data_IF_054632724215
#
_entry.id   IF_054632724215
#
_cell.length_a   1.000
_cell.length_b   1.000
_cell.length_c   1.000
_cell.angle_alpha   90.00
_cell.angle_beta   90.00
_cell.angle_gamma   90.00
#
_symmetry.space_group_name_H-M   'P 1'
#
loop_
_entity.id
_entity.type
_entity.pdbx_description
1 polymer ?
#
# COMPACT_ATOMS: atom_id res chain seq x y z
N UNK A 1 -42.71 5.45 -50.27
CA UNK A 1 -42.76 3.74 -51.06
C UNK A 1 -41.43 3.75 -51.12
N UNK A 2 -40.83 3.05 -50.05
CA UNK A 2 -39.60 1.95 -50.04
C UNK A 2 -39.47 1.25 -48.96
N UNK A 3 -39.94 0.44 -49.14
CA UNK A 3 -39.63 -0.83 -48.07
C UNK A 3 -38.16 -1.03 -47.55
N UNK A 4 -37.82 -1.12 -46.10
CA UNK A 4 -36.17 -1.66 -45.79
C UNK A 4 -36.77 -2.64 -44.73
N UNK A 5 -36.86 -3.78 -45.56
CA UNK A 5 -36.95 -5.08 -44.69
C UNK A 5 -35.73 -5.48 -44.06
N UNK A 6 -36.29 -6.24 -42.55
CA UNK A 6 -35.29 -6.22 -41.81
C UNK A 6 -35.00 -7.93 -42.28
N UNK A 7 -33.21 -7.93 -42.20
CA UNK A 7 -32.76 -9.62 -42.50
C UNK A 7 -33.42 -10.08 -41.18
N UNK A 8 -33.26 -11.33 -41.11
CA UNK A 8 -33.66 -12.58 -40.45
C UNK A 8 -32.28 -13.01 -40.32
N UNK A 9 -31.94 -13.44 -39.12
CA UNK A 9 -30.73 -14.48 -39.09
C UNK A 9 -31.13 -15.37 -39.86
N UNK A 10 -29.87 -15.93 -41.09
CA UNK A 10 -29.21 -16.74 -41.35
C UNK A 10 -29.08 -18.48 -40.88
N UNK A 11 -29.88 -19.09 -40.36
CA UNK A 11 -29.83 -20.69 -40.30
C UNK A 11 -28.49 -20.78 -41.13
N UNK A 12 -27.25 -21.49 -40.67
CA UNK A 12 -26.49 -22.37 -41.36
C UNK A 12 -27.17 -23.37 -41.87
N UNK A 13 -27.45 -23.83 -43.40
CA UNK A 13 -27.53 -24.98 -43.78
C UNK A 13 -26.95 -26.51 -43.05
N UNK A 14 -27.33 -27.28 -43.57
CA UNK A 14 -27.23 -28.55 -43.07
C UNK A 14 -25.79 -28.89 -43.46
N UNK A 15 -25.48 -28.46 -44.87
CA UNK A 15 -24.45 -28.76 -45.38
C UNK A 15 -23.28 -28.09 -44.89
N UNK A 16 -23.77 -27.15 -44.93
CA UNK A 16 -22.38 -26.12 -44.06
C UNK A 16 -22.04 -26.55 -42.36
N UNK A 17 -22.80 -27.48 -42.17
CA UNK A 17 -22.22 -27.99 -40.73
C UNK A 17 -21.45 -29.08 -40.90
N UNK A 18 -22.10 -30.03 -41.50
CA UNK A 18 -21.55 -30.94 -42.13
C UNK A 18 -20.03 -31.13 -42.68
N UNK A 19 -20.21 -29.90 -43.71
CA UNK A 19 -18.57 -29.37 -43.71
C UNK A 19 -17.39 -28.92 -43.17
N UNK A 20 -17.63 -28.32 -42.09
CA UNK A 20 -17.32 -27.95 -40.67
C UNK A 20 -17.01 -28.95 -39.88
N UNK A 21 -17.77 -30.24 -39.76
CA UNK A 21 -17.24 -31.82 -38.49
C UNK A 21 -16.92 -32.57 -40.11
N UNK A 22 -16.18 -32.30 -40.91
CA UNK A 22 -15.72 -33.17 -41.39
C UNK A 22 -14.15 -32.93 -41.56
N UNK A 23 -13.80 -31.18 -41.90
CA UNK A 23 -12.01 -30.83 -41.74
C UNK A 23 -11.84 -30.90 -40.30
N UNK A 24 -12.07 -32.07 -39.52
CA UNK A 24 -11.72 -31.79 -38.40
C UNK A 24 -11.00 -33.68 -38.49
N UNK A 25 -11.39 -33.91 -39.36
CA UNK A 25 -11.32 -35.97 -39.54
C UNK A 25 -10.18 -35.98 -40.36
N UNK A 26 -9.91 -35.31 -41.15
CA UNK A 26 -8.25 -35.11 -42.03
C UNK A 26 -6.88 -34.94 -41.83
N UNK A 27 -6.82 -34.66 -40.72
CA UNK A 27 -5.36 -34.04 -40.10
C UNK A 27 -4.79 -35.28 -39.27
N UNK A 28 -5.18 -36.45 -38.76
CA UNK A 28 -4.51 -37.75 -38.72
C UNK A 28 -3.61 -38.40 -39.34
N UNK A 29 -2.21 -38.08 -39.25
CA UNK A 29 -0.94 -38.89 -40.35
C UNK A 29 0.23 -38.07 -39.89
N UNK A 30 0.67 -36.89 -38.59
CA UNK A 30 1.83 -36.73 -39.10
C UNK A 30 2.40 -37.00 -37.80
N UNK A 31 3.61 -37.31 -36.97
CA UNK A 31 3.59 -37.53 -35.89
C UNK A 31 4.22 -35.95 -35.44
N UNK A 32 3.30 -35.64 -34.45
CA UNK A 32 3.62 -34.32 -34.05
C UNK A 32 4.70 -34.62 -32.79
N UNK A 33 6.14 -33.85 -33.28
CA UNK A 33 6.75 -33.23 -32.23
C UNK A 33 6.45 -32.84 -31.05
N UNK A 34 6.53 -33.38 -29.74
CA UNK A 34 6.34 -32.53 -28.88
C UNK A 34 7.15 -31.29 -28.44
N UNK A 35 6.80 -30.38 -28.10
CA UNK A 35 7.88 -29.23 -28.20
C UNK A 35 8.82 -29.81 -26.95
N UNK A 36 9.96 -29.53 -27.11
CA UNK A 36 11.10 -29.62 -25.94
C UNK A 36 10.53 -28.72 -24.83
N UNK A 37 10.86 -29.32 -23.98
CA UNK A 37 10.73 -28.40 -22.39
C UNK A 37 11.39 -26.65 -22.74
N UNK A 38 12.74 -26.51 -23.20
CA UNK A 38 12.80 -25.83 -23.20
C UNK A 38 11.87 -24.36 -24.69
N UNK A 39 11.95 -25.25 -25.42
CA UNK A 39 10.85 -24.38 -26.47
C UNK A 39 9.41 -23.64 -25.55
N UNK A 40 8.72 -24.78 -24.61
CA UNK A 40 8.05 -23.90 -23.78
C UNK A 40 8.11 -23.09 -23.11
N UNK A 41 9.76 -23.11 -22.35
CA UNK A 41 10.54 -22.17 -21.69
C UNK A 41 10.90 -21.26 -22.20
N UNK A 42 10.88 -21.21 -23.39
CA UNK A 42 11.13 -19.99 -24.20
C UNK A 42 9.94 -19.12 -24.50
N UNK A 43 8.69 -19.63 -24.70
CA UNK A 43 7.82 -19.38 -25.09
C UNK A 43 7.22 -18.40 -23.96
N UNK A 44 7.17 -19.03 -22.76
CA UNK A 44 6.92 -18.03 -21.65
C UNK A 44 7.76 -17.08 -21.21
N UNK A 45 9.03 -16.87 -21.93
CA UNK A 45 9.78 -15.60 -21.85
C UNK A 45 9.32 -14.39 -22.70
N UNK A 46 8.63 -14.82 -23.64
CA UNK A 46 8.60 -13.87 -24.70
C UNK A 46 7.15 -13.31 -24.50
N UNK A 47 6.77 -12.77 -23.26
CA UNK A 47 5.86 -11.99 -23.06
C UNK A 47 5.82 -11.03 -22.03
N UNK A 48 7.09 -10.53 -21.80
CA UNK A 48 7.45 -9.63 -21.23
C UNK A 48 7.01 -7.92 -21.83
N UNK A 49 6.54 -7.38 -22.28
CA UNK A 49 5.80 -6.15 -22.74
C UNK A 49 6.78 -5.28 -22.32
N UNK A 50 7.93 -4.89 -23.15
CA UNK A 50 9.21 -3.88 -22.96
C UNK A 50 8.48 -2.78 -23.03
N UNK A 51 7.95 -1.60 -22.32
CA UNK A 51 7.52 -0.67 -22.34
C UNK A 51 8.69 0.07 -22.51
N UNK A 52 8.81 0.95 -23.15
CA UNK A 52 9.66 1.99 -23.24
C UNK A 52 9.53 3.11 -22.16
N UNK A 53 10.68 2.92 -21.43
CA UNK A 53 10.74 3.70 -20.22
C UNK A 53 10.95 5.42 -20.87
N UNK A 54 9.37 6.19 -20.68
CA UNK A 54 9.77 7.44 -20.62
C UNK A 54 10.51 8.49 -19.57
N UNK A 55 11.87 8.95 -19.80
CA UNK A 55 12.37 9.70 -18.96
C UNK A 55 12.28 10.97 -18.83
N UNK A 56 11.14 11.08 -19.49
CA UNK A 56 10.61 12.63 -19.05
C UNK A 56 9.75 12.35 -18.01
N UNK A 57 8.99 11.40 -17.68
CA UNK A 57 7.58 11.01 -16.97
C UNK A 57 8.77 9.95 -15.63
N UNK A 58 9.88 10.67 -14.67
CA UNK A 58 10.52 9.26 -14.29
C UNK A 58 9.21 8.62 -13.38
N UNK A 59 9.09 6.83 -13.18
CA UNK A 59 8.28 6.62 -12.26
C UNK A 59 9.11 6.38 -10.80
N UNK A 60 8.47 7.70 -9.87
CA UNK A 60 9.21 8.30 -8.48
C UNK A 60 8.11 7.24 -7.64
N UNK A 61 7.11 6.75 -7.84
CA UNK A 61 6.43 6.07 -6.82
C UNK A 61 6.60 4.91 -7.27
N UNK A 62 7.05 3.93 -6.13
CA UNK A 62 7.21 2.14 -6.62
C UNK A 62 5.86 1.39 -6.66
N UNK A 63 5.22 0.20 -7.75
CA UNK A 63 4.22 -0.51 -7.51
C UNK A 63 3.73 -0.49 -6.53
N UNK A 64 3.83 -1.29 -5.91
CA UNK A 64 3.77 -1.64 -4.62
C UNK A 64 3.15 -0.25 -3.54
N UNK A 65 3.78 0.89 -3.36
CA UNK A 65 3.70 1.96 -2.91
C UNK A 65 2.01 2.57 -3.43
N UNK A 66 2.06 2.15 -4.76
CA UNK A 66 0.76 2.17 -5.65
C UNK A 66 -0.91 1.69 -5.05
N UNK A 67 -0.50 0.65 -5.29
CA UNK A 67 -1.10 -0.83 -4.63
C UNK A 67 -1.54 -0.55 -3.24
N UNK A 68 -0.69 0.02 -2.84
CA UNK A 68 -0.96 0.27 -1.47
C UNK A 68 -1.88 1.42 -1.10
N UNK A 69 -1.81 2.40 -2.03
CA UNK A 69 -2.33 3.68 -1.95
C UNK A 69 -3.73 3.07 -2.53
N UNK A 70 -3.97 2.39 -3.32
CA UNK A 70 -5.01 1.63 -4.20
C UNK A 70 -5.73 0.98 -3.26
N UNK A 71 -5.53 0.02 -2.66
CA UNK A 71 -6.00 -0.43 -1.33
C UNK A 71 -6.30 0.39 -0.13
N UNK A 72 -5.88 1.60 0.13
CA UNK A 72 -6.36 2.20 1.30
C UNK A 72 -7.53 3.49 0.69
N UNK A 73 -7.46 3.44 -0.15
CA UNK A 73 -8.41 4.52 -1.08
C UNK A 73 -9.75 3.93 -1.32
N UNK A 74 -9.50 2.23 -1.83
CA UNK A 74 -10.75 1.34 -1.41
C UNK A 74 -11.50 1.22 -0.43
N UNK A 75 -11.05 1.02 0.52
CA UNK A 75 -11.33 1.17 1.99
C UNK A 75 -12.19 2.92 2.15
N UNK A 76 -11.53 3.92 1.84
CA UNK A 76 -12.19 4.97 2.08
C UNK A 76 -12.87 4.96 0.75
N UNK A 77 -13.02 4.90 -0.02
CA UNK A 77 -14.31 4.91 -0.88
C UNK A 77 -15.59 5.09 -0.11
N UNK A 78 -15.96 3.60 0.34
CA UNK A 78 -16.88 3.16 0.82
C UNK A 78 -17.46 3.54 2.23
N UNK A 79 -16.26 4.20 3.08
CA UNK A 79 -16.83 4.82 4.55
C UNK A 79 -17.23 6.28 3.30
N UNK A 80 -16.45 6.64 2.62
CA UNK A 80 -17.20 8.42 2.62
C UNK A 80 -18.26 8.45 1.68
N UNK A 81 -19.22 6.90 1.07
CA UNK A 81 -19.71 7.02 0.39
C UNK A 81 -21.24 7.18 1.09
N UNK A 82 -20.80 6.13 2.47
CA UNK A 82 -21.83 5.76 3.59
C UNK A 82 -22.42 6.69 3.98
N UNK A 83 -21.20 8.02 4.71
CA UNK A 83 -21.13 9.13 5.28
C UNK A 83 -21.83 10.40 4.18
N UNK A 84 -21.53 10.37 3.11
CA UNK A 84 -22.24 11.07 2.17
C UNK A 84 -23.55 10.78 1.87
N UNK A 85 -23.78 9.57 1.73
CA UNK A 85 -25.47 9.14 1.46
C UNK A 85 -26.02 9.73 3.06
N UNK A 86 -25.83 9.23 4.21
CA UNK A 86 -26.01 10.25 5.67
C UNK A 86 -26.61 11.14 5.16
N UNK A 87 -25.22 12.43 5.05
CA UNK A 87 -25.72 13.39 4.74
C UNK A 87 -26.59 14.07 3.86
N UNK A 88 -27.04 13.37 2.79
CA UNK A 88 -27.19 13.91 1.65
C UNK A 88 -28.81 13.15 1.77
N UNK A 89 -29.00 12.05 2.56
CA UNK A 89 -30.06 11.48 2.82
C UNK A 89 -30.79 10.75 1.44
N UNK A 90 -29.99 10.55 1.23
CA UNK A 90 -30.05 9.36 -0.80
C UNK A 90 -28.61 8.84 -0.94
N UNK A 91 -29.05 7.82 -1.53
CA UNK A 91 -27.34 6.32 -2.46
C UNK A 91 -26.67 7.66 -3.27
N UNK A 92 -26.31 7.47 -2.46
CA UNK A 92 -24.32 7.93 -3.16
C UNK A 92 -23.67 7.19 -3.21
N UNK A 93 -23.08 6.40 -4.35
CA UNK A 93 -22.12 5.56 -4.76
C UNK A 93 -20.88 6.13 -4.97
N UNK A 94 -19.41 5.89 -4.26
CA UNK A 94 -18.02 6.62 -4.68
C UNK A 94 -17.45 5.03 -5.16
N UNK A 95 -16.55 5.20 -6.11
CA UNK A 95 -15.98 3.87 -6.53
C UNK A 95 -14.53 5.19 -7.29
N UNK A 96 -13.31 4.01 -6.54
CA UNK A 96 -11.92 4.94 -7.21
C UNK A 96 -12.16 4.34 -8.61
N UNK A 97 -11.57 4.97 -9.63
CA UNK A 97 -11.31 4.61 -10.68
C UNK A 97 -9.66 4.28 -10.48
N UNK A 98 -9.20 4.97 -10.44
CA UNK A 98 -7.48 5.09 -11.14
C UNK A 98 -6.51 5.70 -10.11
N UNK A 99 -5.26 5.00 -9.65
CA UNK A 99 -4.04 5.86 -9.32
C UNK A 99 -3.46 5.73 -10.28
N UNK A 100 -3.06 6.80 -10.57
CA UNK A 100 -2.11 7.25 -11.46
C UNK A 100 -1.17 8.13 -10.95
N UNK A 101 -0.02 8.30 -11.21
CA UNK A 101 1.16 9.03 -11.85
C UNK A 101 1.18 9.93 -12.40
N UNK A 102 1.61 11.24 -12.63
CA UNK A 102 1.15 12.39 -13.78
C UNK A 102 2.59 13.61 -13.14
N UNK A 103 2.78 14.42 -13.99
CA UNK A 103 3.28 16.11 -13.84
C UNK A 103 2.23 16.87 -13.11
N UNK A 104 2.08 17.85 -12.03
CA UNK A 104 1.26 18.12 -11.71
C UNK A 104 0.89 19.29 -13.06
N UNK A 105 1.76 19.72 -13.73
CA UNK A 105 0.84 20.48 -15.21
C UNK A 105 0.28 19.70 -15.88
N UNK A 106 0.22 18.22 -15.94
CA UNK A 106 -0.89 17.81 -16.89
C UNK A 106 -1.75 17.53 -15.79
N UNK A 107 -1.60 17.70 -14.60
CA UNK A 107 -2.81 17.37 -13.64
C UNK A 107 -4.16 18.41 -13.87
N UNK A 108 -2.92 19.90 -13.38
CA UNK A 108 -4.07 21.13 -13.33
C UNK A 108 -4.38 21.39 -14.82
N UNK A 109 -3.81 20.98 -15.96
CA UNK A 109 -4.45 20.91 -17.13
C UNK A 109 -5.82 20.07 -17.95
N UNK A 110 -5.65 19.01 -16.56
CA UNK A 110 -7.03 18.36 -16.81
C UNK A 110 -8.06 18.53 -16.25
N UNK A 111 -7.83 19.67 -15.73
CA UNK A 111 -9.14 20.16 -15.15
C UNK A 111 -10.26 20.77 -15.47
N UNK A 112 -11.07 20.98 -15.39
CA UNK A 112 -12.58 21.91 -16.06
C UNK A 112 -12.32 23.25 -15.41
N UNK A 113 -12.10 24.24 -16.27
CA UNK A 113 -12.10 25.90 -15.48
C UNK A 113 -13.46 26.38 -15.65
N UNK A 114 -14.43 26.70 -14.58
CA UNK A 114 -13.60 26.45 -13.35
C UNK A 114 -14.40 25.57 -12.60
N UNK A 115 -13.84 25.02 -11.72
CA UNK A 115 -13.99 23.85 -10.80
C UNK A 115 -13.71 24.10 -9.15
N UNK A 116 -14.00 23.53 -8.44
CA UNK A 116 -14.05 23.14 -7.43
C UNK A 116 -12.84 22.87 -6.94
N UNK A 117 -11.41 23.55 -6.20
CA UNK A 117 -10.15 23.17 -5.97
C UNK A 117 -9.95 23.90 -4.96
N UNK A 118 -9.90 22.55 -3.75
CA UNK A 118 -9.40 22.83 -2.25
C UNK A 118 -7.35 22.57 -2.10
N UNK A 119 -7.28 23.54 -1.73
CA UNK A 119 -6.31 23.36 -0.69
C UNK A 119 -5.71 22.71 0.16
N UNK A 120 -5.56 21.51 0.83
CA UNK A 120 -5.74 20.78 1.88
C UNK A 120 -4.40 21.03 2.77
N UNK A 121 -4.12 21.12 4.21
CA UNK A 121 -2.92 21.35 4.24
C UNK A 121 -3.03 19.67 5.07
N UNK A 122 -1.83 19.05 5.35
CA UNK A 122 -2.06 17.75 5.97
C UNK A 122 -0.94 17.67 6.73
N UNK A 123 -1.25 17.86 8.67
CA UNK A 123 -0.28 17.59 9.21
C UNK A 123 -0.01 15.78 9.81
N UNK A 124 1.56 15.27 9.56
CA UNK A 124 2.52 16.31 9.55
C UNK A 124 3.38 15.76 8.08
N UNK A 125 2.56 15.75 7.21
CA UNK A 125 3.19 15.61 5.91
C UNK A 125 3.57 17.31 5.42
N UNK A 126 4.27 17.17 4.05
CA UNK A 126 5.03 18.37 4.07
C UNK A 126 4.01 18.81 2.58
N UNK A 127 4.14 20.14 2.42
CA UNK A 127 3.41 20.46 1.52
C UNK A 127 1.69 20.91 1.89
N UNK A 128 1.43 21.00 0.40
CA UNK A 128 -0.59 20.89 -0.14
C UNK A 128 -1.25 19.59 -0.26
N UNK A 129 -2.33 18.92 -0.01
CA UNK A 129 -2.66 18.07 -1.39
C UNK A 129 -4.21 18.99 -1.85
N UNK A 130 -4.40 18.30 -3.03
CA UNK A 130 -5.25 19.74 -3.57
C UNK A 130 -6.92 18.12 -3.58
N UNK A 131 -7.92 18.71 -3.59
CA UNK A 131 -8.70 18.19 -3.53
C UNK A 131 -10.01 18.92 -4.32
N UNK A 132 -9.89 18.59 -5.57
CA UNK A 132 -10.67 18.87 -6.92
C UNK A 132 -11.89 18.12 -6.93
N UNK A 133 -12.86 18.52 -7.13
CA UNK A 133 -14.51 18.55 -7.16
C UNK A 133 -15.02 19.24 -8.66
N UNK A 134 -15.65 17.96 -9.14
CA UNK A 134 -15.82 18.21 -10.64
C UNK A 134 -17.29 19.08 -10.28
N UNK A 135 -17.58 20.35 -11.01
CA UNK A 135 -18.60 20.99 -11.03
C UNK A 135 -19.67 20.07 -11.07
N UNK A 136 -19.84 19.07 -12.14
CA UNK A 136 -20.91 18.30 -12.29
C UNK A 136 -21.45 17.44 -11.06
N UNK A 137 -20.43 17.49 -10.79
CA UNK A 137 -21.57 16.44 -10.10
C UNK A 137 -21.60 17.49 -8.35
N UNK A 138 -20.72 18.72 -8.24
CA UNK A 138 -21.11 19.39 -6.81
C UNK A 138 -22.14 20.00 -6.93
N UNK A 139 -22.75 20.56 -8.02
CA UNK A 139 -23.89 21.57 -7.92
C UNK A 139 -25.02 20.98 -7.87
N UNK A 140 -25.25 19.20 -7.69
CA UNK A 140 -26.30 18.21 -7.59
C UNK A 140 -26.18 18.04 -6.10
N UNK A 141 -24.97 18.17 -5.51
CA UNK A 141 -24.82 18.13 -4.11
C UNK A 141 -25.66 18.93 -3.70
N UNK A 142 -24.85 20.13 -3.94
CA UNK A 142 -25.41 21.19 -3.55
C UNK A 142 -27.25 21.25 -3.29
N UNK A 143 -27.37 20.93 -4.51
CA UNK A 143 -28.90 21.75 -4.54
C UNK A 143 -29.89 20.37 -3.73
N UNK A 144 -29.66 19.42 -3.60
CA UNK A 144 -30.23 18.12 -2.50
C UNK A 144 -29.63 18.52 -1.40
N UNK A 145 -28.83 19.34 -0.81
CA UNK A 145 -28.58 19.87 0.82
C UNK A 145 -29.48 21.16 0.70
N UNK A 146 -29.73 21.79 -0.25
CA UNK A 146 -30.64 23.23 -0.33
C UNK A 146 -32.16 22.27 -0.28
N UNK A 147 -32.52 20.99 -0.53
CA UNK A 147 -33.37 20.63 -0.48
C UNK A 147 -34.44 20.21 -1.46
N UNK A 148 -33.38 20.40 -2.78
CA UNK A 148 -33.94 20.22 -4.19
C UNK A 148 -34.32 19.09 -4.60
N UNK A 149 -34.83 18.54 -6.04
CA UNK A 149 -35.60 18.19 -6.30
C UNK A 149 -34.55 16.81 -7.15
N UNK A 150 -35.20 16.28 -8.26
CA UNK A 150 -34.52 15.21 -9.18
C UNK A 150 -34.40 15.66 -10.66
N UNK A 151 -35.01 16.76 -10.73
CA UNK A 151 -34.22 17.55 -12.18
C UNK A 151 -32.95 18.88 -11.56
N UNK A 152 -32.16 17.66 -12.16
CA UNK A 152 -30.44 18.71 -12.23
C UNK A 152 -30.65 19.30 -13.72
N UNK A 153 -31.27 20.36 -13.74
CA UNK A 153 -30.38 20.71 -15.13
C UNK A 153 -28.81 20.72 -15.27
N UNK A 154 -28.99 21.19 -16.70
CA UNK A 154 -27.35 21.21 -17.17
C UNK A 154 -26.27 21.54 -16.04
N UNK A 155 -25.23 21.46 -15.82
CA UNK A 155 -23.96 21.78 -14.41
C UNK A 155 -23.94 23.10 -14.96
N UNK A 156 -23.92 23.95 -14.24
CA UNK A 156 -23.63 25.46 -14.08
C UNK A 156 -21.89 25.47 -14.26
N UNK A 157 -22.26 25.87 -15.62
CA UNK A 157 -20.39 26.36 -15.39
C UNK A 157 -19.68 27.72 -15.20
N UNK A 158 -20.21 28.34 -13.76
CA UNK A 158 -19.68 29.44 -13.08
C UNK A 158 -19.09 29.29 -11.62
N UNK A 159 -18.18 30.14 -11.32
CA UNK A 159 -17.50 29.99 -10.00
C UNK A 159 -18.62 29.71 -8.52
N UNK A 160 -18.37 28.87 -7.56
CA UNK A 160 -19.44 29.22 -6.72
C UNK A 160 -19.07 30.63 -5.90
N UNK A 161 -20.39 30.35 -5.57
CA UNK A 161 -20.92 31.74 -4.46
C UNK A 161 -20.46 31.41 -2.99
N UNK A 162 -20.34 32.47 -2.20
CA UNK A 162 -19.92 32.49 -0.95
C UNK A 162 -20.94 31.44 -0.18
N UNK A 163 -21.85 31.27 0.02
CA UNK A 163 -22.97 30.61 0.21
C UNK A 163 -22.95 28.95 0.08
N UNK A 164 -22.57 28.57 -1.74
CA UNK A 164 -22.46 27.63 -1.71
C UNK A 164 -20.94 27.55 -1.44
N UNK A 165 -19.83 28.07 -0.68
CA UNK A 165 -18.91 27.51 -0.73
C UNK A 165 -18.68 27.09 1.06
N UNK A 166 -20.05 27.74 1.87
CA UNK A 166 -20.41 27.22 2.94
C UNK A 166 -21.18 25.84 2.91
N UNK A 167 -21.16 25.34 2.23
CA UNK A 167 -22.04 24.06 1.86
C UNK A 167 -20.94 23.56 1.51
N UNK A 168 -20.18 23.45 0.54
CA UNK A 168 -19.12 22.61 -0.62
C UNK A 168 -17.65 22.81 1.60
N UNK A 169 -17.90 23.17 1.78
CA UNK A 169 -16.71 23.05 2.94
C UNK A 169 -17.76 21.78 3.92
N UNK A 170 -18.90 21.64 4.34
CA UNK A 170 -19.53 20.65 4.62
C UNK A 170 -18.93 19.20 4.67
N UNK A 171 -18.84 19.09 3.04
CA UNK A 171 -18.61 17.92 1.93
C UNK A 171 -16.61 17.57 2.73
N UNK A 172 -16.07 18.87 1.94
CA UNK A 172 -14.66 18.67 1.99
C UNK A 172 -14.04 18.28 3.57
N UNK A 173 -14.94 18.62 4.67
CA UNK A 173 -14.70 18.49 6.18
C UNK A 173 -15.19 17.07 6.38
N UNK A 174 -16.40 16.67 5.46
CA UNK A 174 -16.77 15.26 5.60
C UNK A 174 -15.78 13.90 4.77
N UNK A 175 -15.19 14.67 3.81
CA UNK A 175 -14.06 13.68 3.06
C UNK A 175 -12.77 14.00 3.78
N UNK A 176 -12.15 14.87 4.85
CA UNK A 176 -11.02 15.35 5.22
C UNK A 176 -11.13 14.40 6.80
N UNK A 177 -12.47 13.83 7.05
CA UNK A 177 -12.91 13.12 8.36
C UNK A 177 -12.51 11.96 8.07
N UNK A 178 -13.15 11.14 7.20
CA UNK A 178 -12.67 10.13 6.33
C UNK A 178 -11.61 9.44 5.86
N UNK A 179 -10.52 10.49 5.24
CA UNK A 179 -9.56 10.95 4.99
C UNK A 179 -8.87 10.19 6.18
N UNK A 180 -8.69 11.01 7.16
CA UNK A 180 -7.91 11.00 8.18
C UNK A 180 -8.22 9.45 9.04
N UNK A 181 -9.22 8.86 9.13
CA UNK A 181 -9.49 7.51 9.63
C UNK A 181 -8.80 6.64 8.27
N UNK A 182 -8.88 6.57 7.44
CA UNK A 182 -8.43 5.69 6.23
C UNK A 182 -6.72 5.75 6.27
N UNK A 183 -6.18 7.04 6.75
CA UNK A 183 -4.61 6.70 7.09
C UNK A 183 -4.08 6.94 8.26
N UNK A 184 -5.06 6.97 9.29
CA UNK A 184 -4.73 6.84 11.10
C UNK A 184 -3.57 5.23 11.19
N UNK A 185 -4.24 4.25 10.05
CA UNK A 185 -2.75 3.16 10.41
C UNK A 185 -1.54 3.63 9.72
N UNK A 186 -1.35 4.08 8.70
CA UNK A 186 -0.28 4.86 7.99
C UNK A 186 0.50 5.74 8.95
N UNK A 187 0.01 6.81 9.29
CA UNK A 187 0.31 7.93 9.51
C UNK A 187 -0.97 8.69 9.96
N UNK A 188 -1.12 9.08 11.15
CA UNK A 188 -2.25 9.92 11.98
C UNK A 188 -2.16 10.98 11.22
N UNK A 189 -2.67 11.92 10.28
CA UNK A 189 -3.08 13.13 9.90
C UNK A 189 -3.86 14.06 10.77
N UNK A 190 -3.53 15.46 10.59
CA UNK A 190 -4.52 16.16 11.22
C UNK A 190 -5.31 16.99 9.57
N UNK A 191 -5.39 17.28 9.00
CA UNK A 191 -6.02 17.81 7.57
C UNK A 191 -7.21 19.07 8.13
N UNK A 192 -6.73 20.49 7.05
CA UNK A 192 -7.67 21.11 7.15
C UNK A 192 -7.22 21.94 6.07
N UNK A 193 -8.60 22.08 5.45
CA UNK A 193 -8.92 23.06 4.32
C UNK A 193 -7.76 24.61 4.63
N UNK A 194 -6.68 24.90 3.60
CA UNK A 194 -5.99 26.31 3.42
C UNK A 194 -6.75 27.19 2.76
N UNK A 195 -7.52 26.88 1.74
CA UNK A 195 -8.49 28.06 0.76
C UNK A 195 -9.18 27.09 -0.21
N UNK A 196 -10.01 27.74 -0.83
CA UNK A 196 -10.55 27.13 -2.10
C UNK A 196 -10.53 28.07 -3.53
N UNK A 197 -9.70 27.47 -4.31
CA UNK A 197 -10.15 28.49 -5.50
C UNK A 197 -11.01 27.89 -6.80
N UNK A 198 -11.15 28.31 -8.05
CA UNK A 198 -12.26 28.69 -9.13
C UNK A 198 -11.33 27.62 -9.93
N UNK A 199 -10.35 28.42 -9.95
CA UNK A 199 -9.43 28.33 -10.98
C UNK A 199 -8.33 27.63 -10.57
N UNK A 200 -7.51 26.43 -11.11
CA UNK A 200 -7.32 25.68 -10.78
C UNK A 200 -5.40 26.38 -11.51
N UNK A 201 -5.37 26.87 -12.77
CA UNK A 201 -4.32 27.81 -13.36
C UNK A 201 -3.67 28.87 -12.28
N UNK A 202 -4.18 29.33 -11.27
CA UNK A 202 -3.66 30.68 -10.48
C UNK A 202 -3.12 29.42 -9.36
N UNK A 203 -3.40 28.74 -9.16
CA UNK A 203 -3.07 27.63 -7.84
C UNK A 203 -1.09 27.15 -8.40
N UNK A 204 -0.51 27.37 -7.92
CA UNK A 204 1.00 26.30 -8.06
C UNK A 204 1.17 26.13 -6.66
N UNK A 205 1.35 24.63 -6.26
CA UNK A 205 1.67 24.30 -4.65
C UNK A 205 3.13 23.70 -4.81
N UNK A 206 3.22 23.11 -6.28
CA UNK A 206 4.75 22.47 -6.33
C UNK A 206 5.20 22.95 -8.01
N UNK A 207 6.69 22.72 -8.29
CA UNK A 207 6.90 22.74 -9.66
C UNK A 207 6.27 22.30 -10.67
N UNK A 208 5.59 22.52 -11.72
CA UNK A 208 4.99 22.26 -13.15
C UNK A 208 5.13 20.57 -13.10
N UNK A 209 6.74 20.37 -13.33
CA UNK A 209 6.90 19.13 -13.41
C UNK A 209 7.60 18.21 -12.50
N UNK A 210 7.08 18.37 -11.15
CA UNK A 210 7.11 17.54 -10.17
C UNK A 210 5.58 16.73 -10.27
N UNK A 211 6.22 15.44 -10.04
CA UNK A 211 5.28 14.19 -10.26
C UNK A 211 4.65 14.58 -8.87
N UNK A 212 3.19 14.14 -8.95
CA UNK A 212 2.37 13.55 -8.40
C UNK A 212 1.59 12.73 -8.61
N UNK A 213 0.89 12.11 -7.42
CA UNK A 213 -0.13 10.92 -7.40
C UNK A 213 -1.33 11.06 -7.38
N UNK A 214 -2.13 10.91 -8.67
CA UNK A 214 -3.62 11.24 -8.64
C UNK A 214 -4.18 10.09 -8.25
N UNK A 215 -5.26 10.34 -7.29
CA UNK A 215 -6.54 9.30 -7.39
C UNK A 215 -7.51 10.15 -8.06
N UNK A 216 -7.94 9.35 -8.11
CA UNK A 216 -9.50 9.22 -9.04
C UNK A 216 -10.78 8.36 -8.70
N UNK A 217 -12.16 9.48 -8.06
CA UNK A 217 -13.06 8.76 -7.79
C UNK A 217 -14.06 9.01 -8.72
N UNK A 218 -15.39 7.94 -8.86
CA UNK A 218 -16.52 8.53 -9.68
C UNK A 218 -17.39 8.68 -9.11
N UNK A 219 -18.37 9.91 -8.69
CA UNK A 219 -19.38 10.32 -7.45
C UNK A 219 -21.20 9.83 -8.61
N UNK A 220 -21.83 9.00 -8.27
CA UNK A 220 -22.82 9.02 -8.45
C UNK A 220 -23.46 8.87 -7.74
N UNK A 221 -24.92 9.72 -7.61
CA UNK A 221 -25.85 10.31 -7.43
C UNK A 221 -26.85 10.06 -8.37
N UNK A 222 -27.92 9.10 -7.73
CA UNK A 222 -29.15 8.86 -8.90
C UNK A 222 -28.40 8.57 -10.49
N UNK A 223 -28.93 9.52 -11.37
CA UNK A 223 -28.41 9.67 -12.86
C UNK A 223 -27.06 10.12 -12.74
N UNK A 224 -26.73 10.97 -12.07
CA UNK A 224 -25.64 12.23 -12.17
C UNK A 224 -24.67 11.43 -12.01
N UNK A 225 -23.36 11.79 -12.33
CA UNK A 225 -21.93 10.85 -12.14
C UNK A 225 -21.07 12.56 -12.33
N UNK A 226 -20.36 12.69 -11.47
CA UNK A 226 -18.65 13.07 -11.47
C UNK A 226 -17.51 12.98 -11.19
N UNK A 227 -16.63 13.67 -11.05
CA UNK A 227 -15.22 12.88 -10.93
C UNK A 227 -14.80 14.02 -9.78
N UNK A 228 -14.33 13.35 -8.46
CA UNK A 228 -13.35 13.79 -7.37
C UNK A 228 -11.87 13.50 -7.27
N UNK A 229 -11.05 14.15 -7.51
CA UNK A 229 -9.79 14.20 -7.73
C UNK A 229 -8.99 14.30 -6.51
N UNK A 230 -8.21 13.57 -6.00
CA UNK A 230 -7.22 13.86 -4.78
C UNK A 230 -5.62 13.46 -5.07
N UNK A 231 -5.12 14.83 -5.52
CA UNK A 231 -3.75 14.89 -6.02
C UNK A 231 -2.39 14.99 -4.54
N UNK A 232 -1.59 14.42 -4.59
CA UNK A 232 -0.66 13.60 -3.31
C UNK A 232 0.89 14.34 -4.16
N UNK A 233 0.98 15.44 -4.17
CA UNK A 233 2.54 15.78 -4.62
C UNK A 233 3.84 14.49 -4.00
N UNK A 234 4.78 14.24 -4.90
CA UNK A 234 5.37 13.19 -4.66
C UNK A 234 6.38 13.38 -3.09
N UNK A 235 6.64 14.78 -2.82
CA UNK A 235 7.46 15.00 -1.62
C UNK A 235 6.77 15.00 -0.62
N UNK A 236 5.54 15.37 -0.52
CA UNK A 236 4.48 14.69 0.77
C UNK A 236 4.28 13.50 1.20
N UNK A 237 5.03 12.52 0.30
CA UNK A 237 4.79 10.98 0.82
C UNK A 237 6.13 10.75 0.92
N UNK A 238 7.09 11.11 0.13
CA UNK A 238 8.49 10.28 0.25
C UNK A 238 9.42 9.89 1.41
N UNK A 239 8.77 11.18 2.52
CA UNK A 239 8.95 10.31 3.74
C UNK A 239 8.35 9.29 4.45
N UNK A 240 7.02 8.93 3.72
CA UNK A 240 6.65 7.81 4.36
C UNK A 240 6.32 6.74 3.30
N UNK A 241 7.11 6.62 2.51
CA UNK A 241 7.16 5.52 1.77
C UNK A 241 7.18 4.07 1.60
N UNK A 242 8.34 4.24 3.07
CA UNK A 242 8.43 3.27 3.76
C UNK A 242 7.27 1.98 4.29
N UNK A 243 6.41 3.45 4.87
CA UNK A 243 5.92 2.72 5.73
C UNK A 243 4.56 2.07 5.04
N UNK A 244 4.50 2.79 3.61
CA UNK A 244 3.87 2.71 2.48
C UNK A 244 3.94 0.85 2.10
N UNK A 245 5.31 0.81 2.42
CA UNK A 245 5.74 -0.74 1.38
C UNK A 245 5.41 -1.75 2.30
N UNK A 246 5.29 -1.38 3.71
CA UNK A 246 5.26 -2.46 4.69
C UNK A 246 4.38 -3.09 4.80
N UNK A 247 3.92 -4.39 4.17
CA UNK A 247 2.78 -5.37 3.87
C UNK A 247 1.77 -5.44 5.26
N UNK A 248 1.78 -4.37 6.28
CA UNK A 248 1.05 -4.99 7.39
C UNK A 248 -0.98 -4.20 7.09
N UNK A 249 -0.71 -3.95 5.39
CA UNK A 249 -2.03 -3.43 5.15
C UNK A 249 -3.33 -4.82 5.29
N UNK A 250 -3.13 -5.75 5.62
CA UNK A 250 -4.03 -6.99 5.77
C UNK A 250 -4.46 -6.84 7.16
N UNK A 251 -3.88 -5.96 8.40
CA UNK A 251 -4.93 -5.84 9.66
C UNK A 251 -5.41 -4.57 9.75
N UNK A 252 -6.00 -4.29 8.46
CA UNK A 252 -7.30 -3.79 8.65
C UNK A 252 -8.89 -3.78 9.86
N UNK A 253 -8.63 -5.08 9.98
CA UNK A 253 -9.53 -5.60 11.33
C UNK A 253 -8.77 -6.43 12.35
N UNK A 254 -7.35 -6.12 12.70
CA UNK A 254 -6.91 -6.20 14.30
C UNK A 254 -6.88 -4.90 14.70
N UNK A 255 -7.79 -5.30 15.96
CA UNK A 255 -8.74 -4.19 16.93
C UNK A 255 -7.24 -4.60 17.88
N UNK A 256 -7.17 -3.32 18.59
CA UNK A 256 -5.46 -3.37 19.13
C UNK A 256 -5.53 -4.46 20.19
N UNK A 257 -4.26 -5.68 20.09
CA UNK A 257 -4.55 -6.28 20.80
C UNK A 257 -4.84 -6.14 22.61
N UNK A 258 -6.09 -6.57 22.84
CA UNK A 258 -6.42 -6.53 24.21
C UNK A 258 -5.48 -7.17 25.24
N UNK A 259 -5.76 -6.29 26.37
CA UNK A 259 -4.73 -6.95 27.63
C UNK A 259 -4.54 -8.43 27.66
N UNK A 260 -5.93 -8.92 27.29
CA UNK A 260 -5.70 -10.25 27.62
C UNK A 260 -5.16 -10.63 26.99
N UNK A 261 -4.73 -10.61 25.21
CA UNK A 261 -3.98 -11.22 24.45
C UNK A 261 -2.58 -10.87 24.38
N UNK A 262 -2.38 -9.86 25.08
CA UNK A 262 -0.78 -9.76 25.40
C UNK A 262 -0.45 -10.80 26.79
N UNK A 263 -1.58 -10.90 27.54
CA UNK A 263 -1.18 -11.93 28.73
C UNK A 263 -1.23 -13.26 28.27
N UNK A 264 -1.99 -14.01 27.37
CA UNK A 264 -1.94 -14.91 26.44
C UNK A 264 -0.69 -15.27 26.04
N UNK A 265 0.27 -13.94 25.44
CA UNK A 265 1.31 -14.69 24.56
C UNK A 265 2.65 -14.24 25.31
N UNK A 266 2.65 -13.32 26.62
CA UNK A 266 3.27 -13.78 27.60
C UNK A 266 3.52 -15.08 28.35
N UNK A 267 2.51 -15.51 28.58
CA UNK A 267 2.16 -16.74 29.43
C UNK A 267 2.65 -18.12 28.28
N UNK A 268 2.12 -18.01 27.27
CA UNK A 268 3.21 -18.72 26.49
C UNK A 268 4.38 -18.55 25.84
N UNK A 269 5.28 -17.40 25.83
CA UNK A 269 6.65 -17.37 25.68
C UNK A 269 6.67 -17.78 27.38
N UNK A 270 6.44 -17.24 28.13
CA UNK A 270 7.34 -18.06 29.41
C UNK A 270 7.51 -19.59 29.23
N UNK A 271 7.19 -20.50 28.81
CA UNK A 271 6.70 -21.91 28.38
C UNK A 271 7.99 -21.96 27.16
N UNK A 272 8.11 -21.13 26.62
CA UNK A 272 9.08 -21.56 25.49
C UNK A 272 10.46 -21.88 26.16
N UNK A 273 11.22 -23.25 25.12
CA UNK A 273 12.67 -23.51 25.88
C UNK A 273 13.47 -23.27 24.51
N UNK A 274 14.61 -22.48 25.82
CA UNK A 274 15.71 -21.43 24.78
C UNK A 274 16.97 -22.21 25.25
N UNK A 275 17.78 -21.96 24.11
CA UNK A 275 18.96 -23.11 24.25
C UNK A 275 20.10 -22.38 24.99
N UNK A 276 20.86 -22.43 26.00
CA UNK A 276 21.74 -21.49 26.63
C UNK A 276 23.08 -22.02 26.61
N UNK A 277 23.81 -21.71 26.19
CA UNK A 277 25.37 -22.08 25.61
C UNK A 277 26.42 -21.54 27.09
N UNK A 278 27.08 -21.92 27.50
CA UNK A 278 28.22 -21.10 28.32
C UNK A 278 29.59 -21.54 28.13
N UNK A 279 29.99 -20.67 27.27
CA UNK A 279 31.45 -21.32 26.93
C UNK A 279 32.71 -20.93 28.28
N UNK A 280 33.23 -21.83 28.33
CA UNK A 280 34.50 -21.34 29.56
C UNK A 280 35.82 -20.72 28.80
N UNK A 281 35.73 -21.13 27.87
CA UNK A 281 37.21 -20.77 27.43
C UNK A 281 37.48 -20.83 25.71
N UNK A 282 37.78 -20.20 24.45
CA UNK A 282 38.37 -20.11 23.42
C UNK A 282 40.01 -20.21 23.30
N UNK A 283 40.20 -21.20 22.79
CA UNK A 283 41.54 -21.21 22.36
C UNK A 283 42.14 -21.80 20.85
N UNK A 284 43.33 -21.24 20.02
CA UNK A 284 43.66 -21.54 19.17
C UNK A 284 44.66 -22.26 19.41
N UNK A 285 44.83 -23.27 18.65
CA UNK A 285 46.07 -24.46 18.71
C UNK A 285 46.58 -24.76 16.95
N UNK A 286 47.88 -25.41 16.79
CA UNK A 286 48.42 -25.56 15.67
C UNK A 286 47.80 -26.71 15.17
N UNK A 287 47.66 -27.36 14.11
CA UNK A 287 47.55 -28.01 13.18
C UNK A 287 48.21 -29.33 13.58
N UNK A 288 49.36 -28.74 13.98
CA UNK A 288 50.45 -29.80 14.13
C UNK A 288 49.89 -30.82 15.87
N UNK A 289 49.78 -29.76 16.72
CA UNK A 289 49.24 -30.08 18.30
C UNK A 289 47.82 -30.29 17.75
N UNK A 290 47.33 -30.22 17.15
CA UNK A 290 45.69 -30.90 17.25
C UNK A 290 46.15 -32.34 16.32
N UNK A 291 47.05 -32.58 15.39
CA UNK A 291 47.13 -34.22 15.00
C UNK A 291 47.97 -34.97 16.28
N UNK A 292 48.69 -34.05 17.16
CA UNK A 292 49.04 -34.95 18.33
C UNK A 292 48.64 -35.59 19.53
N UNK A 293 47.42 -34.63 19.74
CA UNK A 293 46.56 -34.44 20.86
C UNK A 293 46.66 -36.18 21.32
N UNK A 294 46.00 -36.45 22.24
CA UNK A 294 46.08 -37.72 23.34
C UNK A 294 45.41 -37.80 24.27
N UNK A 295 44.53 -39.02 24.88
CA UNK A 295 43.77 -39.39 25.98
C UNK A 295 45.18 -38.67 27.30
N UNK A 296 44.93 -37.88 27.84
CA UNK A 296 45.41 -37.10 28.98
C UNK A 296 46.38 -35.84 29.19
N UNK A 297 46.37 -35.16 27.85
CA UNK A 297 46.69 -34.06 27.50
C UNK A 297 46.12 -33.32 27.97
N UNK A 298 46.73 -31.82 28.79
CA UNK A 298 46.01 -31.06 28.91
C UNK A 298 46.35 -29.76 27.94
N UNK A 299 44.98 -28.97 27.84
CA UNK A 299 45.39 -27.69 26.43
C UNK A 299 44.69 -26.71 27.94
N UNK A 300 45.97 -26.06 27.54
CA UNK A 300 45.52 -24.58 28.30
C UNK A 300 45.24 -23.37 27.26
N UNK A 301 44.58 -22.35 28.18
CA UNK A 301 43.81 -21.60 27.15
C UNK A 301 43.92 -20.10 27.77
N UNK A 302 44.48 -18.81 27.12
CA UNK A 302 44.33 -17.98 27.34
C UNK A 302 43.61 -16.86 28.75
N UNK A 303 42.41 -17.33 29.27
CA UNK A 303 41.21 -16.98 30.09
C UNK A 303 41.75 -17.30 31.16
N UNK A 304 41.94 -16.26 32.20
CA UNK A 304 42.00 -16.03 33.71
C UNK A 304 41.15 -17.05 34.32
N UNK A 305 41.25 -18.29 35.25
CA UNK A 305 40.39 -18.98 36.19
C UNK A 305 39.30 -18.21 37.43
N UNK A 306 39.92 -16.53 36.97
CA UNK A 306 38.96 -15.67 37.64
C UNK A 306 38.18 -15.19 36.89
N UNK A 307 38.45 -14.72 35.73
CA UNK A 307 37.75 -14.58 34.62
C UNK A 307 36.11 -15.13 34.90
N UNK A 308 35.14 -14.07 34.79
CA UNK A 308 33.43 -14.85 34.29
C UNK A 308 33.48 -15.48 33.00
N UNK A 309 32.34 -16.47 33.05
CA UNK A 309 32.34 -16.73 32.02
C UNK A 309 31.47 -16.27 31.27
N UNK A 310 31.33 -15.74 30.20
CA UNK A 310 30.02 -15.70 28.73
C UNK A 310 28.90 -16.40 28.86
N UNK A 311 27.85 -16.44 29.49
CA UNK A 311 26.38 -17.03 29.04
C UNK A 311 25.91 -16.54 27.63
N UNK A 312 26.13 -16.83 26.78
CA UNK A 312 25.15 -16.83 25.61
C UNK A 312 23.30 -17.65 25.53
N UNK A 313 22.54 -17.09 25.33
CA UNK A 313 21.17 -17.41 24.84
C UNK A 313 20.65 -17.22 23.70
N UNK A 314 20.25 -18.34 22.93
CA UNK A 314 20.33 -18.56 21.44
C UNK A 314 21.37 -17.82 20.23
N UNK A 315 22.38 -17.93 20.71
CA UNK A 315 23.72 -17.43 20.50
C UNK A 315 23.88 -15.87 20.32
N UNK A 316 23.22 -15.32 21.37
CA UNK A 316 23.53 -13.77 21.65
C UNK A 316 24.14 -14.07 23.01
N UNK A 317 25.34 -12.99 23.96
CA UNK A 317 25.55 -13.00 25.18
C UNK A 317 24.86 -12.07 25.81
N UNK A 318 24.41 -12.60 27.18
CA UNK A 318 23.31 -11.76 28.18
C UNK A 318 23.78 -11.56 28.96
N UNK A 319 24.58 -13.13 29.77
CA UNK A 319 25.54 -12.91 30.92
C UNK A 319 26.70 -12.82 31.09
N UNK A 320 27.44 -12.74 32.48
CA UNK A 320 28.29 -12.73 32.95
C UNK A 320 28.10 -13.74 33.85
N UNK A 321 29.05 -15.45 34.04
CA UNK A 321 28.65 -15.87 35.22
C UNK A 321 30.07 -16.71 36.36
N UNK A 322 30.22 -17.06 36.98
CA UNK A 322 31.01 -17.70 37.70
C UNK A 322 30.87 -19.48 37.60
N UNK A 323 32.00 -20.26 37.61
CA UNK A 323 31.63 -21.68 37.50
C UNK A 323 31.73 -22.18 38.77
N UNK A 324 30.57 -23.32 38.74
CA UNK A 324 30.43 -23.64 39.98
C UNK A 324 30.13 -25.48 40.02
N UNK A 325 29.64 -25.64 40.87
CA UNK A 325 28.83 -27.45 41.19
C UNK A 325 27.83 -27.49 42.47
N UNK A 326 26.78 -27.56 41.55
CA UNK A 326 25.74 -28.01 42.82
C UNK A 326 24.88 -29.44 42.70
N UNK A 327 24.83 -30.51 43.89
CA UNK A 327 24.61 -31.71 43.98
C UNK A 327 25.11 -32.47 43.41
N UNK A 328 26.32 -32.22 43.05
CA UNK A 328 27.22 -32.86 41.64
C UNK A 328 27.47 -32.73 40.20
N UNK A 329 26.32 -31.72 40.23
CA UNK A 329 26.43 -31.13 38.58
C UNK A 329 27.17 -29.90 38.63
N UNK A 330 27.82 -29.74 37.21
CA UNK A 330 27.97 -28.56 36.62
C UNK A 330 27.19 -27.73 36.97
N UNK A 331 27.56 -25.99 37.70
CA UNK A 331 26.36 -25.18 38.12
C UNK A 331 27.06 -23.40 37.67
N UNK A 332 26.71 -22.57 37.27
CA UNK A 332 27.07 -21.26 37.07
C UNK A 332 26.14 -20.77 38.06
N UNK A 333 26.94 -19.63 38.51
CA UNK A 333 26.57 -18.64 39.38
C UNK A 333 26.52 -17.35 38.69
N UNK A 334 25.31 -16.94 38.05
CA UNK A 334 25.19 -15.01 37.59
C UNK A 334 25.55 -14.39 37.94
N UNK A 335 26.74 -13.71 37.36
CA UNK A 335 27.13 -12.21 38.53
C UNK A 335 26.82 -11.32 37.96
N UNK A 336 26.94 -11.16 36.70
CA UNK A 336 25.99 -9.53 35.95
C UNK A 336 25.42 -9.53 34.41
N UNK A 337 24.34 -8.82 34.50
CA UNK A 337 24.14 -8.65 33.05
C UNK A 337 24.33 -8.43 32.35
N UNK A 338 24.90 -8.46 30.94
CA UNK A 338 25.12 -7.99 29.50
C UNK A 338 24.11 -7.19 29.29
N UNK A 339 24.10 -5.78 29.36
CA UNK A 339 22.97 -4.66 28.59
C UNK A 339 22.83 -5.34 26.96
N UNK A 340 21.56 -5.48 26.40
CA UNK A 340 21.70 -5.37 24.62
C UNK A 340 22.58 -4.51 24.23
N UNK A 341 23.46 -4.98 23.43
CA UNK A 341 24.48 -3.53 23.00
C UNK A 341 22.78 -3.31 21.55
N UNK A 342 22.34 -2.40 21.94
CA UNK A 342 21.78 -1.26 20.82
C UNK A 342 22.07 -1.25 19.28
N UNK A 343 21.53 -2.26 18.70
CA UNK A 343 21.71 -2.28 17.29
C UNK A 343 21.83 -0.85 16.63
N UNK A 344 23.46 -0.84 16.42
CA UNK A 344 23.91 0.45 15.88
C UNK A 344 23.01 1.09 15.09
N UNK A 345 22.53 2.44 15.28
CA UNK A 345 22.10 3.29 14.47
C UNK A 345 22.76 3.45 13.45
N UNK A 346 22.80 2.76 12.30
CA UNK A 346 23.11 3.11 10.75
C UNK A 346 22.42 4.43 10.64
N UNK A 347 23.64 5.37 11.29
CA UNK A 347 23.68 6.63 10.79
C UNK A 347 24.29 6.74 9.46
N UNK A 348 23.18 6.46 8.29
CA UNK A 348 23.96 7.17 7.08
C UNK A 348 24.21 6.60 5.67
#
# INVERSE_FOLDING_TARGET
MDDVSLKKGEVLSPDEVESLLTGQEAAAGKPVATPSLAAQAAAVRSREKIMAYDFKRPERVGKDQMRALQSLHDGFSRNFAAALSALLRSIVEVKMTSVDQLTYSEFVYSLENPTCFNLVRAEPLEGHLILDINPSILFPIIDRLLGGGKDTGPPARRPLTEIELRLVSRITNLFLGEMKHAWENVVPLTLSVDRVESNPQLVQIVPPNEVIILISFELTLGEVRGMLNLCIPFNAIERIGSKLTNNNWSTYNRAAPSTESISLLSRQMNGSRVEMVVTLAETKISTADLIGLRVGDIITTDKDIRSPLDVAISGVTKFRASPGAIKGNKAIQVAESVAPVDKVTLTK
#
